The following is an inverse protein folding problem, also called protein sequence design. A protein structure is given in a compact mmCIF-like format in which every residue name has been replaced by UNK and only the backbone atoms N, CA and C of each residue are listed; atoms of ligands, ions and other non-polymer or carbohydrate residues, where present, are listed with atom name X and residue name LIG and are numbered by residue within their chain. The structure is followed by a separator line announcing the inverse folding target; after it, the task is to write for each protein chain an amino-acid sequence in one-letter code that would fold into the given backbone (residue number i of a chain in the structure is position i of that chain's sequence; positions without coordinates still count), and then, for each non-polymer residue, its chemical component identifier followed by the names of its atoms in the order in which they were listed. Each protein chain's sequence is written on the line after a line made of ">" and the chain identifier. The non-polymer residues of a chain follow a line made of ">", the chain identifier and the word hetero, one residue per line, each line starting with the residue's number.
data_IF_181338721977
#
_entry.id   IF_181338721977
#
_cell.length_a   1.000
_cell.length_b   1.000
_cell.length_c   1.000
_cell.angle_alpha   90.00
_cell.angle_beta   90.00
_cell.angle_gamma   90.00
#
_symmetry.space_group_name_H-M   'P 1'
#
loop_
_entity.id
_entity.type
_entity.pdbx_description
1 polymer ?
#
# COMPACT_ATOMS: atom_id res chain seq x y z
N UNK A 1 30.41 -10.65 -22.50
CA UNK A 1 31.57 -10.58 -21.51
C UNK A 1 30.89 -9.70 -20.43
N UNK A 2 30.37 -10.12 -19.13
CA UNK A 2 29.75 -9.78 -17.88
C UNK A 2 30.69 -10.41 -17.02
N UNK A 3 31.87 -9.67 -15.90
CA UNK A 3 32.64 -9.84 -15.08
C UNK A 3 33.38 -8.71 -14.43
N UNK A 4 33.35 -7.26 -14.80
CA UNK A 4 33.80 -6.62 -14.06
C UNK A 4 33.20 -6.63 -12.84
N UNK A 5 32.01 -6.64 -12.24
CA UNK A 5 31.36 -5.94 -11.36
C UNK A 5 31.41 -6.52 -9.74
N UNK A 6 32.58 -7.48 -9.60
CA UNK A 6 32.44 -8.63 -8.59
C UNK A 6 33.86 -8.35 -7.65
N UNK A 7 34.93 -7.61 -8.53
CA UNK A 7 36.43 -7.16 -8.41
C UNK A 7 36.21 -5.44 -7.10
N UNK A 8 34.88 -4.84 -7.14
CA UNK A 8 35.26 -3.74 -6.87
C UNK A 8 35.40 -3.65 -5.23
N UNK A 9 36.75 -2.85 -4.55
CA UNK A 9 36.53 -2.86 -3.49
C UNK A 9 35.13 -2.37 -2.40
N UNK A 10 34.97 -2.78 -1.96
CA UNK A 10 33.90 -2.25 -0.40
C UNK A 10 34.29 -1.49 0.06
N UNK A 11 34.11 -0.13 -0.44
CA UNK A 11 34.51 1.20 0.65
C UNK A 11 33.23 1.24 1.65
N UNK A 12 34.15 1.37 2.48
CA UNK A 12 33.52 1.83 4.03
C UNK A 12 32.57 3.09 3.56
N UNK A 13 31.70 3.39 4.45
CA UNK A 13 30.41 4.69 4.57
C UNK A 13 31.63 5.74 4.60
N UNK A 14 32.59 5.54 5.56
CA UNK A 14 33.37 6.99 6.33
C UNK A 14 34.25 7.08 5.05
N UNK A 15 34.87 5.78 4.26
CA UNK A 15 35.92 6.07 2.84
C UNK A 15 35.02 6.47 1.39
N UNK A 16 33.91 6.24 1.60
CA UNK A 16 32.93 7.32 0.51
C UNK A 16 32.75 8.61 0.95
N UNK A 17 32.44 9.11 2.23
CA UNK A 17 31.94 10.58 2.59
C UNK A 17 33.69 11.05 2.17
N UNK A 18 34.45 11.01 2.79
CA UNK A 18 35.98 11.45 2.08
C UNK A 18 36.39 11.36 0.70
N UNK A 19 35.56 10.01 0.17
CA UNK A 19 36.25 10.77 -1.14
C UNK A 19 35.12 11.40 -1.85
N UNK A 20 34.35 11.72 -1.72
CA UNK A 20 32.78 12.21 -2.50
C UNK A 20 32.10 13.27 -1.99
N UNK A 21 32.49 13.42 -0.52
CA UNK A 21 32.35 14.98 0.04
C UNK A 21 30.64 14.97 0.45
N UNK A 22 29.89 13.83 0.35
CA UNK A 22 28.88 13.71 0.41
C UNK A 22 28.25 12.90 1.82
N UNK A 23 27.35 13.18 2.36
CA UNK A 23 26.78 12.92 3.78
C UNK A 23 26.27 11.07 3.52
N UNK A 24 26.52 10.63 4.93
CA UNK A 24 26.34 8.97 5.01
C UNK A 24 25.19 8.23 4.38
N UNK A 25 24.05 9.52 4.34
CA UNK A 25 23.00 8.47 3.69
C UNK A 25 22.81 8.22 1.65
N UNK A 26 23.59 8.86 1.21
CA UNK A 26 24.29 8.24 -0.02
C UNK A 26 25.10 7.30 -0.06
N UNK A 27 25.81 6.43 0.92
CA UNK A 27 26.84 5.58 1.42
C UNK A 27 26.00 4.18 1.43
N UNK A 28 24.59 4.48 2.07
CA UNK A 28 23.54 3.46 1.97
C UNK A 28 23.29 2.92 0.62
N UNK A 29 22.93 3.88 0.09
CA UNK A 29 21.95 3.63 -0.96
C UNK A 29 23.02 3.20 -2.36
N UNK A 30 24.39 3.34 -2.01
CA UNK A 30 25.50 3.08 -2.80
C UNK A 30 25.50 1.53 -2.70
N UNK A 31 25.63 0.97 -1.08
CA UNK A 31 25.66 -0.35 -0.12
C UNK A 31 24.25 -1.45 -1.04
N UNK A 32 23.97 -0.53 -1.19
CA UNK A 32 22.01 -1.75 -1.71
C UNK A 32 22.35 -1.94 -3.62
N UNK A 33 23.27 -0.96 -3.89
CA UNK A 33 23.31 -0.75 -5.46
C UNK A 33 21.87 -0.67 -6.23
N UNK A 34 21.04 -0.22 -5.30
CA UNK A 34 19.75 0.67 -5.91
C UNK A 34 20.15 1.80 -6.63
N UNK A 35 19.62 1.66 -8.17
CA UNK A 35 19.76 2.75 -8.53
C UNK A 35 18.36 3.16 -9.10
N UNK A 36 18.86 5.08 -8.73
CA UNK A 36 17.75 6.19 -8.17
C UNK A 36 16.45 5.68 -9.06
N UNK A 37 16.55 5.31 -10.40
CA UNK A 37 15.62 4.58 -11.04
C UNK A 37 14.76 3.70 -10.40
N UNK A 38 15.00 3.08 -9.64
CA UNK A 38 14.84 1.68 -9.26
C UNK A 38 13.97 1.67 -8.07
N UNK A 39 14.53 2.85 -7.03
CA UNK A 39 14.33 3.51 -5.93
C UNK A 39 12.79 3.89 -6.45
N UNK A 40 12.84 5.00 -7.36
CA UNK A 40 12.19 5.84 -7.94
C UNK A 40 10.84 4.81 -7.79
N UNK A 41 10.77 4.28 -9.09
CA UNK A 41 9.92 2.88 -9.47
C UNK A 41 9.05 2.44 -7.98
N UNK A 42 10.13 1.67 -6.95
CA UNK A 42 9.58 1.03 -5.88
C UNK A 42 8.54 1.87 -5.29
N UNK A 43 9.35 2.75 -4.97
CA UNK A 43 8.65 3.83 -3.81
C UNK A 43 7.10 4.38 -4.58
N UNK A 44 7.15 4.56 -5.86
CA UNK A 44 6.23 5.01 -6.92
C UNK A 44 4.63 4.20 -6.70
N UNK A 45 5.48 2.62 -7.53
CA UNK A 45 4.26 1.96 -6.72
C UNK A 45 3.81 1.29 -5.06
N UNK A 46 4.33 1.44 -4.19
CA UNK A 46 4.27 1.46 -2.68
C UNK A 46 3.32 2.76 -2.52
N UNK A 47 3.73 3.80 -3.04
CA UNK A 47 2.81 4.72 -2.44
C UNK A 47 1.33 4.26 -3.70
N UNK A 48 1.31 4.15 -4.70
CA UNK A 48 0.03 4.24 -5.87
C UNK A 48 -0.62 2.81 -5.24
N UNK A 49 -0.10 1.82 -4.61
CA UNK A 49 -0.83 0.86 -4.08
C UNK A 49 -1.38 0.99 -2.75
N UNK A 50 -1.18 2.15 -1.68
CA UNK A 50 -1.61 2.52 -0.74
C UNK A 50 -2.45 3.29 -0.48
N UNK A 51 -2.12 4.12 -1.91
CA UNK A 51 -3.74 5.33 -2.38
C UNK A 51 -4.79 4.56 -2.79
N UNK A 52 -4.40 3.81 -3.74
CA UNK A 52 -5.85 2.71 -4.04
C UNK A 52 -6.61 2.18 -3.40
N UNK A 53 -5.78 1.65 -2.04
CA UNK A 53 -6.73 0.60 -1.12
C UNK A 53 -7.23 1.60 -0.09
N UNK A 54 -6.94 2.44 0.47
CA UNK A 54 -7.18 3.50 1.39
C UNK A 54 -8.70 4.11 0.50
N UNK A 55 -8.36 4.53 -0.94
CA UNK A 55 -9.65 5.09 -1.45
C UNK A 55 -10.85 4.26 -1.79
N UNK A 56 -10.03 2.76 -1.89
CA UNK A 56 -11.58 2.04 -2.20
C UNK A 56 -12.14 1.96 -0.83
N UNK A 57 -11.38 1.62 0.21
CA UNK A 57 -11.90 1.51 1.43
C UNK A 57 -12.46 2.85 2.25
N UNK A 58 -12.02 3.72 1.90
CA UNK A 58 -13.34 5.16 2.07
C UNK A 58 -14.41 5.06 1.42
N UNK A 59 -14.33 4.66 0.36
CA UNK A 59 -15.63 4.40 -0.98
C UNK A 59 -16.41 3.49 -0.42
N UNK A 60 -15.77 2.18 0.37
CA UNK A 60 -16.87 1.18 1.03
C UNK A 60 -17.25 1.63 2.30
N UNK A 61 -16.72 2.80 2.69
CA UNK A 61 -16.73 3.12 4.47
C UNK A 61 -18.64 4.21 4.22
N UNK A 62 -18.26 5.32 3.04
CA UNK A 62 -19.21 6.33 2.71
C UNK A 62 -20.28 6.10 2.00
N UNK A 63 -20.40 4.06 0.92
CA UNK A 63 -21.56 4.23 0.68
C UNK A 63 -22.44 2.90 1.54
N UNK A 64 -21.81 2.53 2.34
CA UNK A 64 -22.07 1.77 3.60
C UNK A 64 -22.14 2.09 4.56
N UNK A 65 -22.33 3.50 4.91
CA UNK A 65 -22.45 3.98 6.66
C UNK A 65 -22.62 3.23 7.47
N UNK A 66 -23.84 1.89 7.50
CA UNK A 66 -23.91 0.97 8.71
C UNK A 66 -24.32 -0.52 8.07
N UNK A 67 -22.63 -0.90 7.34
CA UNK A 67 -22.85 -2.14 7.29
C UNK A 67 -22.08 -2.60 8.60
N UNK A 68 -22.84 -3.04 9.58
CA UNK A 68 -22.53 -4.56 10.87
C UNK A 68 -22.41 -5.02 10.28
N UNK A 69 -22.72 -5.98 9.02
CA UNK A 69 -22.52 -7.19 8.31
C UNK A 69 -21.93 -7.13 7.17
N UNK A 70 -20.37 -7.86 6.74
CA UNK A 70 -20.07 -7.70 5.56
C UNK A 70 -20.76 -7.34 3.97
N UNK A 71 -20.45 -7.10 3.18
CA UNK A 71 -21.28 -7.40 1.72
C UNK A 71 -21.77 -9.17 1.68
N UNK A 72 -23.20 -9.01 1.35
CA UNK A 72 -24.06 -10.30 1.43
C UNK A 72 -24.25 -11.38 2.43
N UNK A 73 -24.40 -10.28 3.32
CA UNK A 73 -24.77 -10.68 4.79
C UNK A 73 -26.45 -10.39 4.98
N UNK A 74 -26.92 -11.64 5.83
CA UNK A 74 -28.30 -11.48 5.91
C UNK A 74 -28.75 -10.52 6.29
N UNK A 75 -29.48 -9.56 6.19
CA UNK A 75 -30.38 -8.78 6.98
C UNK A 75 -31.09 -9.02 7.98
N UNK A 76 -31.23 -8.78 8.99
CA UNK A 76 -32.10 -9.50 10.19
C UNK A 76 -33.24 -8.17 10.54
N UNK A 77 -34.43 -8.79 9.15
CA UNK A 77 -35.61 -7.77 9.20
C UNK A 77 -36.53 -8.11 10.31
N UNK A 78 -36.46 -8.35 11.58
CA UNK A 78 -37.62 -8.99 12.14
C UNK A 78 -38.29 -10.19 12.37
N UNK A 79 -39.08 -10.70 12.94
CA UNK A 79 -40.12 -11.66 13.19
C UNK A 79 -41.31 -11.15 11.83
N UNK A 80 -41.72 -12.10 11.40
CA UNK A 80 -42.90 -12.28 10.45
C UNK A 80 -44.52 -11.89 11.26
N UNK A 81 -44.18 -11.72 12.32
CA UNK A 81 -45.57 -10.76 13.12
C UNK A 81 -45.61 -9.56 13.29
N UNK A 82 -44.35 -8.83 12.88
CA UNK A 82 -44.36 -7.47 12.51
C UNK A 82 -44.48 -7.31 11.56
N UNK A 83 -44.63 -7.36 10.14
CA UNK A 83 -45.70 -7.99 9.21
C UNK A 83 -46.61 -7.81 9.00
N UNK A 84 -47.99 -7.10 8.96
CA UNK A 84 -48.94 -7.69 8.98
C UNK A 84 -49.48 -7.54 7.55
N UNK A 85 -49.74 -8.48 7.14
CA UNK A 85 -50.30 -8.67 5.51
C UNK A 85 -51.32 -7.61 5.30
N UNK A 86 -51.67 -6.72 4.57
CA UNK A 86 -52.36 -6.12 3.39
C UNK A 86 -53.19 -6.77 3.61
N UNK A 87 -55.11 -6.39 3.70
CA UNK A 87 -56.14 -7.27 3.45
C UNK A 87 -56.84 -6.01 2.42
N UNK A 88 -57.50 -6.52 1.57
CA UNK A 88 -58.14 -5.86 0.65
C UNK A 88 -59.07 -5.22 1.25
N UNK A 89 -59.62 -3.67 1.18
CA UNK A 89 -60.97 -3.04 1.72
C UNK A 89 -62.48 -3.76 1.61
N UNK A 90 -62.87 -4.16 2.20
CA UNK A 90 -64.07 -4.57 2.40
C UNK A 90 -65.43 -4.24 1.28
#
# INVERSE_FOLDING_TARGET
>A
MITDDVNRPQITPQQYEVLHGGGAEAAEIAKERLSRRRFLRRSMLAVWGLSTTAAVAGALYMLYPNLAGQFGSALNVGKKSDFTAAKPPD
#
